data_IF_162479019791
#
_entry.id   IF_162479019791
#
_cell.length_a   1.000
_cell.length_b   1.000
_cell.length_c   1.000
_cell.angle_alpha   90.00
_cell.angle_beta   90.00
_cell.angle_gamma   90.00
#
_symmetry.space_group_name_H-M   'P 1'
#
loop_
_entity.id
_entity.type
_entity.pdbx_description
1 polymer ?
#
# COMPACT_ATOMS: atom_id res chain seq x y z
N UNK A 1 -16.44 -6.55 17.33
CA UNK A 1 -15.78 -5.03 16.94
C UNK A 1 -14.66 -4.68 17.12
N UNK A 2 -14.28 -3.83 18.32
CA UNK A 2 -13.09 -3.33 18.46
C UNK A 2 -11.61 -3.87 18.45
N UNK A 3 -11.71 -5.04 19.43
CA UNK A 3 -10.94 -5.99 19.60
C UNK A 3 -10.42 -7.00 18.21
N UNK A 4 -11.48 -6.76 17.32
CA UNK A 4 -11.34 -7.76 16.50
C UNK A 4 -10.28 -6.62 15.30
N UNK A 5 -10.62 -5.09 15.22
CA UNK A 5 -10.37 -4.48 14.45
C UNK A 5 -8.49 -3.75 15.06
N UNK A 6 -8.38 -3.73 16.14
CA UNK A 6 -7.40 -3.65 16.66
C UNK A 6 -6.09 -4.55 16.36
N UNK A 7 -6.85 -6.12 15.97
CA UNK A 7 -6.19 -7.42 15.84
C UNK A 7 -5.79 -6.76 14.22
N UNK A 8 -6.21 -6.48 13.30
CA UNK A 8 -6.75 -6.54 12.01
C UNK A 8 -5.40 -5.13 11.33
N UNK A 9 -5.32 -4.26 12.10
CA UNK A 9 -4.61 -3.20 12.20
C UNK A 9 -2.97 -3.49 12.30
N UNK A 10 -3.01 -4.34 13.55
CA UNK A 10 -1.93 -4.65 14.03
C UNK A 10 -0.91 -5.61 12.85
N UNK A 11 -1.87 -6.69 12.66
CA UNK A 11 -1.56 -7.88 11.21
C UNK A 11 -1.10 -6.70 10.25
N UNK A 12 -2.17 -5.67 9.86
CA UNK A 12 -1.50 -5.35 8.31
C UNK A 12 -0.34 -4.52 8.56
N UNK A 13 -0.39 -3.70 9.64
CA UNK A 13 0.76 -2.97 10.08
C UNK A 13 2.16 -3.49 9.77
N UNK A 14 2.10 -5.00 10.70
CA UNK A 14 3.59 -6.06 10.47
C UNK A 14 3.64 -6.24 8.92
N UNK A 15 2.69 -6.58 7.77
CA UNK A 15 2.37 -6.92 6.59
C UNK A 15 2.72 -5.87 5.99
N UNK A 16 2.77 -4.20 6.43
CA UNK A 16 2.79 -3.50 5.64
C UNK A 16 4.38 -2.98 5.65
N UNK A 17 5.03 -3.00 6.88
CA UNK A 17 6.24 -3.49 6.99
C UNK A 17 6.73 -4.31 6.39
N UNK A 18 6.70 -5.40 6.42
CA UNK A 18 7.61 -6.37 5.38
C UNK A 18 7.19 -5.83 3.61
N UNK A 19 6.00 -5.32 3.45
CA UNK A 19 6.23 -4.85 2.15
C UNK A 19 7.02 -3.78 2.00
N UNK A 20 6.86 -3.04 2.67
CA UNK A 20 8.24 -1.74 2.64
C UNK A 20 9.41 -1.82 2.35
N UNK A 21 10.12 -3.46 3.28
CA UNK A 21 11.22 -4.09 3.17
C UNK A 21 11.27 -4.82 1.51
N UNK A 22 10.45 -5.55 1.15
CA UNK A 22 9.72 -5.34 -0.33
C UNK A 22 9.90 -4.58 -0.56
N UNK A 23 9.88 -3.35 -1.37
CA UNK A 23 9.76 -2.65 -2.15
C UNK A 23 11.48 -1.99 -1.93
N UNK A 24 12.16 -1.77 -1.03
CA UNK A 24 13.43 -1.51 -0.42
C UNK A 24 14.23 -2.76 -1.19
N UNK A 25 14.43 -3.43 -1.14
CA UNK A 25 15.37 -4.78 -1.36
C UNK A 25 14.72 -5.08 -3.27
N UNK A 26 14.24 -5.18 -3.66
CA UNK A 26 13.65 -5.04 -5.17
C UNK A 26 13.93 -3.86 -5.82
N UNK A 27 13.97 -2.79 -5.20
CA UNK A 27 14.68 -1.81 -6.07
C UNK A 27 16.19 -1.50 -5.94
N UNK A 28 16.75 -1.95 -4.86
CA UNK A 28 18.26 -2.17 -4.08
C UNK A 28 18.47 -3.11 -5.47
N UNK A 29 17.78 -4.16 -6.11
CA UNK A 29 18.22 -5.62 -6.59
C UNK A 29 18.00 -4.45 -8.63
N UNK A 30 17.00 -4.23 -8.63
CA UNK A 30 16.85 -3.54 -10.05
C UNK A 30 18.10 -2.31 -10.39
N UNK A 31 18.29 -1.78 -9.82
CA UNK A 31 19.48 -0.48 -9.69
C UNK A 31 20.82 -0.89 -9.93
N UNK A 32 21.08 -2.17 -8.90
CA UNK A 32 22.29 -2.55 -9.32
C UNK A 32 22.35 -4.10 -10.30
N UNK A 33 21.31 -4.37 -10.78
CA UNK A 33 21.19 -5.16 -11.93
C UNK A 33 21.21 -4.78 -12.94
N UNK A 34 20.19 -3.77 -13.42
CA UNK A 34 19.59 -3.28 -14.83
C UNK A 34 20.18 -1.44 -14.88
N UNK A 35 20.40 -1.46 -15.96
CA UNK A 35 20.02 0.21 -16.56
C UNK A 35 19.25 1.21 -16.43
N UNK A 36 18.03 0.48 -15.64
CA UNK A 36 16.70 1.41 -15.73
C UNK A 36 16.91 2.47 -14.84
N UNK A 37 16.49 3.35 -15.56
CA UNK A 37 16.31 4.75 -15.21
C UNK A 37 15.57 4.70 -13.63
N UNK A 38 15.61 5.70 -12.96
CA UNK A 38 14.78 5.72 -11.55
C UNK A 38 13.44 5.33 -11.95
N UNK A 39 12.62 5.94 -12.48
CA UNK A 39 11.50 5.55 -12.25
C UNK A 39 10.90 4.16 -12.57
N UNK A 40 10.94 3.69 -13.58
CA UNK A 40 11.20 2.20 -13.94
C UNK A 40 11.45 1.29 -12.73
N UNK A 41 12.27 1.56 -12.11
CA UNK A 41 13.07 0.69 -10.91
C UNK A 41 11.93 0.98 -10.17
N UNK A 42 11.69 2.03 -9.33
CA UNK A 42 10.78 2.55 -8.35
C UNK A 42 9.18 1.84 -8.87
N UNK A 43 8.58 2.29 -9.70
CA UNK A 43 7.43 1.59 -10.13
C UNK A 43 7.02 -0.16 -10.11
N UNK A 44 8.71 -0.99 -10.78
CA UNK A 44 8.14 -2.35 -10.39
C UNK A 44 8.60 -2.67 -8.72
N UNK A 45 9.01 -1.99 -8.11
CA UNK A 45 9.26 -2.01 -6.56
C UNK A 45 8.24 -2.20 -6.02
N UNK A 46 7.65 -1.03 -6.30
CA UNK A 46 6.00 -0.71 -5.69
C UNK A 46 4.98 -1.39 -5.95
N UNK A 47 4.93 -1.85 -7.45
CA UNK A 47 4.06 -2.43 -7.64
C UNK A 47 4.62 -4.24 -6.92
N UNK A 48 5.04 -4.75 -6.83
CA UNK A 48 5.78 -6.02 -5.73
C UNK A 48 5.50 -6.00 -4.81
N UNK A 49 6.04 -4.73 -3.98
CA UNK A 49 5.24 -4.36 -2.53
C UNK A 49 4.20 -4.34 -2.30
N UNK A 50 2.86 -3.67 -3.08
CA UNK A 50 1.65 -3.78 -3.21
C UNK A 50 1.13 -5.09 -3.56
N UNK A 51 1.63 -6.21 -4.43
CA UNK A 51 1.25 -7.54 -4.48
C UNK A 51 1.30 -8.21 -3.00
N UNK A 52 2.58 -8.17 -2.74
CA UNK A 52 2.85 -8.87 -1.29
C UNK A 52 2.14 -8.25 -0.14
N UNK A 53 1.72 -7.07 0.05
CA UNK A 53 0.97 -6.83 0.93
C UNK A 53 -0.55 -7.03 0.50
N UNK A 54 -0.92 -7.41 -0.21
CA UNK A 54 -2.16 -8.05 -0.52
C UNK A 54 -2.52 -8.78 -0.67
N UNK A 55 -1.35 -9.85 -0.92
CA UNK A 55 -1.58 -11.22 -0.57
C UNK A 55 -1.41 -11.98 0.88
N UNK A 56 -0.86 -11.27 1.83
CA UNK A 56 -0.69 -11.80 2.68
C UNK A 56 -2.06 -10.66 3.90
N UNK A 57 -2.18 -9.89 3.57
CA UNK A 57 -3.90 -9.16 4.14
C UNK A 57 -4.84 -9.81 3.57
N UNK A 58 -5.17 -10.29 2.35
CA UNK A 58 -6.30 -11.11 2.10
C UNK A 58 -5.73 -12.59 2.97
N UNK A 59 -4.82 -13.09 3.09
CA UNK A 59 -4.70 -14.39 3.21
C UNK A 59 -4.98 -14.83 5.53
N UNK A 60 -4.09 -13.50 5.81
CA UNK A 60 -3.91 -13.59 7.22
C UNK A 60 -4.91 -12.50 7.83
N UNK A 61 -5.05 -11.46 7.31
CA UNK A 61 -5.27 -10.28 8.11
C UNK A 61 -7.01 -10.19 7.89
N UNK A 62 -7.56 -9.83 6.26
CA UNK A 62 -9.18 -9.78 6.57
C UNK A 62 -10.04 -10.95 6.34
N UNK A 63 -9.97 -12.08 5.91
CA UNK A 63 -10.16 -13.63 5.73
C UNK A 63 -11.83 -13.51 4.51
N UNK A 64 -11.40 -12.51 4.10
CA UNK A 64 -12.63 -11.64 2.99
C UNK A 64 -12.25 -11.88 1.54
N UNK A 65 -13.02 -12.49 0.60
CA UNK A 65 -13.36 -12.93 -0.89
C UNK A 65 -13.09 -14.33 -0.79
N UNK A 66 -14.61 -14.39 -1.78
CA UNK A 66 -13.86 -15.57 -2.68
C UNK A 66 -13.87 -15.06 -4.18
N UNK A 67 -13.45 -13.68 -4.62
CA UNK A 67 -13.46 -13.11 -5.52
C UNK A 67 -12.50 -12.49 -5.27
N UNK A 68 -10.95 -12.82 -5.68
CA UNK A 68 -9.34 -11.90 -5.81
C UNK A 68 -9.28 -11.32 -6.68
N UNK A 69 -9.96 -11.52 -7.58
CA UNK A 69 -9.93 -10.44 -8.95
C UNK A 69 -10.51 -8.62 -8.76
N UNK A 70 -11.55 -8.92 -7.90
CA UNK A 70 -12.01 -7.19 -7.63
C UNK A 70 -11.62 -6.84 -6.74
N UNK A 71 -10.62 -8.11 -5.40
CA UNK A 71 -10.13 -7.18 -4.40
C UNK A 71 -8.82 -6.46 -5.29
N UNK A 72 -8.23 -7.21 -6.10
CA UNK A 72 -6.88 -6.79 -6.38
C UNK A 72 -7.34 -5.57 -7.61
N UNK A 73 -8.37 -5.61 -8.42
CA UNK A 73 -8.60 -4.34 -8.83
C UNK A 73 -9.01 -2.94 -7.96
N UNK A 74 -9.67 -3.13 -7.21
CA UNK A 74 -9.84 -2.20 -6.08
C UNK A 74 -8.68 -1.75 -5.66
N UNK A 75 -7.55 -2.39 -5.40
CA UNK A 75 -6.30 -1.99 -4.73
C UNK A 75 -5.45 -1.47 -5.37
N UNK A 76 -5.69 -1.69 -7.21
CA UNK A 76 -4.84 -1.27 -8.07
C UNK A 76 -5.73 0.05 -8.55
N UNK A 77 -6.73 0.45 -8.29
CA UNK A 77 -7.06 1.60 -8.45
C UNK A 77 -6.75 2.36 -7.43
N UNK A 78 -6.89 1.94 -6.50
CA UNK A 78 -5.93 3.10 -5.15
C UNK A 78 -4.47 3.34 -5.67
N UNK A 79 -3.88 2.80 -5.93
CA UNK A 79 -2.62 3.25 -6.57
C UNK A 79 -2.31 4.13 -7.70
N UNK A 80 -3.32 3.54 -9.00
CA UNK A 80 -3.26 4.79 -9.87
C UNK A 80 -3.49 6.09 -9.39
N UNK A 81 -4.63 6.44 -8.52
CA UNK A 81 -4.83 7.52 -8.21
C UNK A 81 -3.81 8.20 -7.18
N UNK A 82 -3.46 7.53 -6.09
CA UNK A 82 -2.43 7.63 -5.46
C UNK A 82 -0.90 8.09 -5.64
N UNK A 83 -0.57 7.70 -6.84
CA UNK A 83 0.58 7.71 -7.27
C UNK A 83 0.78 9.15 -7.76
N UNK A 84 0.36 9.34 -8.65
CA UNK A 84 -0.06 10.88 -9.17
C UNK A 84 -0.23 11.94 -8.69
N UNK A 85 -0.76 11.55 -7.55
CA UNK A 85 -1.14 12.65 -6.07
C UNK A 85 -0.21 13.06 -5.43
N UNK A 86 0.45 12.08 -4.95
CA UNK A 86 1.39 12.77 -4.26
C UNK A 86 2.89 12.71 -4.79
N UNK A 87 2.96 12.49 -6.25
CA UNK A 87 3.80 12.33 -6.88
C UNK A 87 3.88 14.20 -7.30
N UNK A 88 2.80 14.90 -7.67
CA UNK A 88 2.53 16.36 -7.97
C UNK A 88 2.45 17.12 -7.14
N UNK A 89 1.54 16.36 -5.80
CA UNK A 89 1.77 17.17 -3.96
C UNK A 89 3.53 17.53 -3.47
N UNK A 90 4.39 16.05 -3.91
CA UNK A 90 5.20 16.50 -3.29
C UNK A 90 6.07 17.34 -3.90
N UNK A 91 6.50 17.13 -5.16
CA UNK A 91 6.98 17.77 -5.82
C UNK A 91 6.81 19.32 -5.51
N UNK A 92 5.51 20.77 -5.79
CA UNK A 92 5.09 21.47 -5.07
C UNK A 92 5.67 21.60 -3.84
N UNK A 93 5.10 20.70 -3.10
CA UNK A 93 6.10 21.11 -1.84
C UNK A 93 7.27 21.10 -1.46
N UNK A 94 8.09 20.20 -2.71
CA UNK A 94 9.67 20.82 -2.27
C UNK A 94 9.62 21.76 -3.11
N UNK A 95 9.04 22.31 -4.75
CA UNK A 95 9.50 23.11 -5.24
C UNK A 95 8.96 24.34 -4.61
N UNK A 96 7.91 24.31 -4.50
CA UNK A 96 7.28 25.81 -4.05
C UNK A 96 7.39 26.47 -2.43
N UNK A 97 7.45 25.23 -1.80
CA UNK A 97 7.91 25.42 -0.34
C UNK A 97 9.12 24.80 0.47
N UNK A 98 10.00 24.44 -0.68
CA UNK A 98 11.02 24.35 -0.08
C UNK A 98 11.42 23.18 1.03
N UNK A 99 10.47 22.23 1.47
CA UNK A 99 10.18 21.28 2.28
C UNK A 99 11.77 20.47 1.67
N UNK A 100 12.10 19.76 2.89
CA UNK A 100 13.01 18.56 2.61
C UNK A 100 12.29 17.20 2.30
N UNK A 101 13.03 17.09 1.49
CA UNK A 101 12.56 15.39 0.26
C UNK A 101 12.33 14.33 1.29
N UNK A 102 13.49 14.28 2.49
CA UNK A 102 13.36 12.83 3.10
C UNK A 102 12.00 13.14 4.44
N UNK A 103 11.36 14.58 4.23
CA UNK A 103 10.14 14.88 5.02
C UNK A 103 8.87 14.06 4.14
N UNK A 104 9.04 14.49 3.21
CA UNK A 104 7.84 14.71 2.17
C UNK A 104 7.47 12.97 1.89
N UNK A 105 8.73 12.32 1.41
CA UNK A 105 8.51 10.71 1.49
C UNK A 105 8.20 10.19 2.50
N UNK A 106 8.59 10.16 3.97
CA UNK A 106 8.27 10.04 5.34
C UNK A 106 6.64 10.23 4.88
N UNK A 107 5.99 11.66 4.78
CA UNK A 107 5.12 11.53 5.02
C UNK A 107 3.94 10.56 3.88
N UNK A 108 4.27 10.73 2.37
CA UNK A 108 3.78 10.15 1.31
C UNK A 108 4.04 8.62 1.76
N UNK A 109 4.53 7.76 2.88
CA UNK A 109 4.43 6.74 2.80
C UNK A 109 3.87 6.17 3.62
N UNK A 110 3.70 7.21 5.05
CA UNK A 110 2.51 6.92 6.07
C UNK A 110 1.59 7.71 5.52
N UNK A 111 0.91 8.33 4.81
CA UNK A 111 -0.08 8.86 3.89
C UNK A 111 -0.52 7.41 3.22
N UNK A 112 0.05 6.72 2.46
CA UNK A 112 -0.05 5.54 2.00
C UNK A 112 -0.29 4.22 3.04
N UNK A 113 -0.02 4.51 4.16
CA UNK A 113 -0.14 3.46 4.75
C UNK A 113 -1.26 3.19 5.62
N UNK A 114 -1.86 4.70 6.02
CA UNK A 114 -3.48 5.08 6.51
C UNK A 114 -4.43 4.82 5.74
N UNK A 115 -3.73 5.27 4.69
CA UNK A 115 -5.11 5.52 3.38
C UNK A 115 -5.32 3.99 2.96
N UNK A 116 -4.39 3.41 2.57
CA UNK A 116 -4.55 2.12 2.26
C UNK A 116 -5.19 1.26 2.95
N UNK A 117 -4.61 0.93 4.19
CA UNK A 117 -5.31 0.43 5.55
C UNK A 117 -6.92 0.93 5.28
N UNK A 118 -7.20 2.56 5.46
CA UNK A 118 -8.99 2.67 5.63
C UNK A 118 -9.38 2.08 4.00
N UNK A 119 -8.91 2.03 3.23
CA UNK A 119 -9.50 1.79 1.77
C UNK A 119 -9.60 0.00 1.92
N UNK A 120 -8.82 -0.56 2.19
CA UNK A 120 -8.75 -2.13 2.69
C UNK A 120 -9.76 -2.52 3.39
N UNK A 121 -10.00 -1.98 4.48
CA UNK A 121 -10.83 -2.35 5.15
C UNK A 121 -12.25 -2.21 5.00
N UNK A 122 -12.50 -0.64 4.48
CA UNK A 122 -14.03 -0.04 4.21
C UNK A 122 -14.27 -0.28 2.58
N UNK A 123 -13.39 -0.30 1.41
CA UNK A 123 -13.57 -0.72 0.24
C UNK A 123 -13.52 -2.35 -0.04
N UNK A 124 -12.52 -2.50 0.29
CA UNK A 124 -12.10 -4.07 -0.52
C UNK A 124 -12.94 -4.83 0.90
N UNK A 125 -12.85 -4.80 1.68
CA UNK A 125 -13.69 -5.51 2.66
C UNK A 125 -14.67 -5.68 3.53
N UNK A 126 -15.16 -4.63 3.50
CA UNK A 126 -16.44 -4.04 3.49
C UNK A 126 -17.76 -5.23 3.90
N UNK A 127 -17.94 -5.46 2.77
CA UNK A 127 -19.17 -6.04 2.58
C UNK A 127 -18.99 -7.78 3.41
N UNK A 128 -17.47 -8.31 3.38
CA UNK A 128 -17.10 -9.95 4.05
C UNK A 128 -17.03 -10.03 5.34
N UNK A 129 -16.98 -8.67 6.22
CA UNK A 129 -16.93 -8.29 7.70
C UNK A 129 -18.65 -8.97 7.93
N UNK A 130 -19.28 -7.64 7.29
CA UNK A 130 -21.21 -7.93 7.51
C UNK A 130 -21.31 -9.28 7.32
N UNK A 131 -21.39 -10.46 6.34
CA UNK A 131 -21.29 -11.18 5.81
C UNK A 131 -21.07 -12.40 7.16
N UNK A 132 -20.02 -12.23 7.73
CA UNK A 132 -19.85 -13.50 8.75
C UNK A 132 -19.94 -12.84 10.06
N UNK A 133 -20.83 -11.67 10.25
CA UNK A 133 -21.32 -11.08 11.48
C UNK A 133 -22.89 -11.70 11.19
N UNK A 134 -23.53 -12.15 10.84
CA UNK A 134 -25.06 -12.49 10.77
C UNK A 134 -24.82 -14.12 10.26
N UNK A 135 -23.89 -14.89 10.84
CA UNK A 135 -23.85 -16.63 10.16
C UNK A 135 -23.60 -16.98 11.74
#
# INVERSE_FOLDING_TARGET
MKNQTTKEAIKFTLFSISAGIIQITSFTILELTTSFSYWPSYLISVVLSVLWNFTFNRKYTFYGTNNVYKAMMLTLLFYVFFIPITTIGGNNLEKDYSWNGFIIIGLTMLLNFVLEFIYTKYVVYYKDEKTNEEA
#
